data_IF_896943071126
#
_entry.id   IF_896943071126
#
_cell.length_a   1.000
_cell.length_b   1.000
_cell.length_c   1.000
_cell.angle_alpha   90.00
_cell.angle_beta   90.00
_cell.angle_gamma   90.00
#
_symmetry.space_group_name_H-M   'P 1'
#
loop_
_entity.id
_entity.type
_entity.pdbx_description
1 polymer ?
#
# COMPACT_ATOMS: atom_id res chain seq x y z
N UNK A 1 -44.24 28.97 23.82
CA UNK A 1 -44.23 28.53 24.50
C UNK A 1 -44.46 27.89 25.64
N UNK A 2 -45.53 26.48 25.25
CA UNK A 2 -46.25 26.04 26.11
C UNK A 2 -45.07 25.10 27.38
N UNK A 3 -45.89 25.26 28.50
CA UNK A 3 -44.98 24.32 29.51
C UNK A 3 -44.89 22.79 28.88
N UNK A 4 -45.46 22.15 28.64
CA UNK A 4 -45.40 21.20 28.01
C UNK A 4 -44.08 20.87 26.76
N UNK A 5 -43.68 22.50 26.09
CA UNK A 5 -42.80 22.00 25.13
C UNK A 5 -41.83 22.38 25.39
N UNK A 6 -42.12 22.97 26.97
CA UNK A 6 -40.17 23.42 27.62
C UNK A 6 -39.95 21.89 28.36
N UNK A 7 -40.63 21.13 29.21
CA UNK A 7 -40.44 20.07 29.43
C UNK A 7 -39.79 18.98 28.81
N UNK A 8 -40.76 18.83 27.70
CA UNK A 8 -40.01 18.01 26.46
C UNK A 8 -38.64 18.70 26.31
N UNK A 9 -38.39 19.75 25.93
CA UNK A 9 -36.91 20.39 25.77
C UNK A 9 -35.88 19.98 26.39
N UNK A 10 -36.17 20.36 27.96
CA UNK A 10 -35.53 19.83 29.20
C UNK A 10 -35.13 17.86 29.12
N UNK A 11 -36.29 17.49 29.02
CA UNK A 11 -35.81 15.89 29.10
C UNK A 11 -35.12 15.29 28.03
N UNK A 12 -35.26 16.23 26.80
CA UNK A 12 -34.03 15.52 25.86
C UNK A 12 -32.83 16.18 26.03
N UNK A 13 -32.88 17.25 26.27
CA UNK A 13 -31.17 17.49 27.38
C UNK A 13 -30.82 16.79 28.41
N UNK A 14 -31.77 16.40 29.43
CA UNK A 14 -31.50 15.48 30.30
C UNK A 14 -30.92 13.94 29.93
N UNK A 15 -31.62 13.95 28.90
CA UNK A 15 -31.16 12.32 28.06
C UNK A 15 -29.90 12.39 27.28
N UNK A 16 -29.85 13.55 26.58
CA UNK A 16 -28.45 13.57 26.12
C UNK A 16 -27.23 14.01 26.87
N UNK A 17 -27.62 14.46 27.93
CA UNK A 17 -26.42 14.56 29.03
C UNK A 17 -25.91 13.26 29.99
N UNK A 18 -27.13 12.74 29.65
CA UNK A 18 -26.96 10.90 30.49
C UNK A 18 -26.40 10.57 29.54
N UNK A 19 -26.77 10.60 27.84
CA UNK A 19 -25.64 9.28 26.98
C UNK A 19 -24.73 10.38 27.12
N UNK A 20 -24.08 11.12 26.80
CA UNK A 20 -22.56 11.75 26.15
C UNK A 20 -21.73 11.79 27.54
N UNK A 21 -22.53 11.25 28.89
CA UNK A 21 -21.83 10.93 30.31
C UNK A 21 -21.43 9.11 30.07
N UNK A 22 -22.36 8.52 29.44
CA UNK A 22 -22.53 7.11 29.25
C UNK A 22 -21.56 6.46 28.63
N UNK A 23 -21.12 7.42 27.27
CA UNK A 23 -20.09 7.04 26.19
C UNK A 23 -18.98 7.45 26.76
N UNK A 24 -18.70 8.77 27.39
CA UNK A 24 -16.96 9.10 28.58
C UNK A 24 -16.79 7.34 29.19
N UNK A 25 -17.84 6.97 29.83
CA UNK A 25 -17.44 5.93 30.84
C UNK A 25 -17.30 4.78 29.75
N UNK A 26 -17.61 4.61 29.26
CA UNK A 26 -17.73 3.34 28.31
C UNK A 26 -16.12 3.27 27.51
N UNK A 27 -15.89 4.96 26.77
CA UNK A 27 -14.65 4.91 26.10
C UNK A 27 -13.19 4.72 27.49
N UNK A 28 -13.48 5.12 28.76
CA UNK A 28 -12.42 5.01 29.69
C UNK A 28 -12.53 3.56 30.05
N UNK A 29 -13.79 2.94 30.00
CA UNK A 29 -13.93 0.89 30.22
C UNK A 29 -13.10 0.43 28.89
N UNK A 30 -13.21 1.22 27.75
CA UNK A 30 -12.44 0.38 26.21
C UNK A 30 -10.92 0.98 26.06
N UNK A 31 -10.19 2.30 26.87
CA UNK A 31 -9.03 2.28 27.07
C UNK A 31 -8.67 0.76 28.03
N UNK A 32 -9.21 0.90 28.89
CA UNK A 32 -8.72 -0.01 30.41
C UNK A 32 -8.41 -1.68 30.18
N UNK A 33 -9.25 -1.67 29.26
CA UNK A 33 -9.62 -2.58 28.38
C UNK A 33 -8.17 -3.12 27.20
N UNK A 34 -7.86 -2.64 26.72
CA UNK A 34 -6.91 -2.86 25.86
C UNK A 34 -5.30 -2.40 26.78
N UNK A 35 -5.22 -1.63 27.78
CA UNK A 35 -4.30 -1.88 29.09
C UNK A 35 -4.09 -3.06 29.92
N UNK A 36 -5.27 -4.05 30.02
CA UNK A 36 -4.95 -5.01 30.66
C UNK A 36 -5.00 -6.78 29.99
N UNK A 37 -4.29 -7.48 30.78
CA UNK A 37 -4.02 -8.87 30.44
C UNK A 37 -5.45 -9.48 30.96
N UNK A 38 -5.67 -9.99 29.45
CA UNK A 38 -6.73 -11.00 29.22
C UNK A 38 -6.47 -12.61 28.81
N UNK A 39 -6.85 -13.31 29.94
CA UNK A 39 -6.52 -14.84 29.10
C UNK A 39 -6.62 -15.70 27.69
N UNK A 40 -7.90 -14.97 27.40
CA UNK A 40 -8.16 -14.67 25.73
C UNK A 40 -8.64 -13.23 25.35
N UNK A 41 -8.62 -13.51 23.76
CA UNK A 41 -9.04 -12.27 22.98
C UNK A 41 -10.69 -11.87 23.06
N UNK A 42 -11.62 -12.85 23.86
CA UNK A 42 -12.96 -12.56 23.50
C UNK A 42 -13.72 -11.58 24.15
N UNK A 43 -13.17 -10.67 25.22
CA UNK A 43 -13.68 -9.53 25.77
C UNK A 43 -13.71 -8.75 25.38
N UNK A 44 -12.05 -8.78 24.43
CA UNK A 44 -11.64 -7.18 23.75
C UNK A 44 -12.59 -7.29 22.54
N UNK A 45 -12.74 -8.12 21.22
CA UNK A 45 -13.82 -8.72 20.13
C UNK A 45 -15.10 -8.21 20.59
N UNK A 46 -15.72 -8.53 22.02
CA UNK A 46 -16.71 -8.65 22.37
C UNK A 46 -17.29 -6.85 22.40
N UNK A 47 -15.89 -6.09 22.63
CA UNK A 47 -16.07 -4.65 23.32
C UNK A 47 -15.86 -3.91 21.97
N UNK A 48 -15.16 -4.40 21.06
CA UNK A 48 -15.06 -4.03 19.48
C UNK A 48 -16.28 -3.76 18.81
N UNK A 49 -16.76 -5.16 18.43
CA UNK A 49 -17.99 -5.76 17.68
C UNK A 49 -18.80 -5.83 18.28
N UNK A 50 -19.62 -6.35 19.13
CA UNK A 50 -20.74 -6.16 19.61
C UNK A 50 -20.75 -7.03 21.30
N UNK A 51 -21.25 -5.83 22.11
CA UNK A 51 -21.07 -6.54 23.50
C UNK A 51 -21.99 -7.83 23.83
N UNK A 52 -23.27 -7.41 23.62
CA UNK A 52 -24.31 -8.39 23.80
C UNK A 52 -24.61 -9.83 23.38
N UNK A 53 -25.17 -10.64 23.99
CA UNK A 53 -24.89 -12.12 23.37
C UNK A 53 -26.29 -12.51 22.77
N UNK A 54 -26.91 -11.54 22.24
CA UNK A 54 -28.34 -11.40 21.92
C UNK A 54 -28.73 -11.88 20.39
N UNK A 55 -27.32 -11.54 19.69
CA UNK A 55 -27.19 -11.69 18.42
C UNK A 55 -25.88 -12.27 17.82
N UNK A 56 -25.87 -13.61 16.40
CA UNK A 56 -24.70 -13.80 15.91
C UNK A 56 -24.18 -12.46 15.66
N UNK A 57 -23.02 -11.80 15.44
CA UNK A 57 -22.36 -10.71 15.20
C UNK A 57 -21.71 -10.73 13.66
N UNK A 58 -21.11 -12.20 13.55
CA UNK A 58 -20.57 -12.39 12.34
C UNK A 58 -21.05 -13.28 10.97
N UNK A 59 -20.48 -13.14 10.11
CA UNK A 59 -21.13 -13.30 8.97
C UNK A 59 -19.47 -14.25 8.47
N UNK A 60 -20.11 -15.95 7.96
CA UNK A 60 -18.52 -16.65 7.57
C UNK A 60 -18.57 -16.37 5.93
N UNK A 61 -17.43 -16.56 5.66
CA UNK A 61 -17.57 -16.27 4.39
C UNK A 61 -18.14 -17.35 3.05
N UNK A 62 -18.20 -18.16 3.65
CA UNK A 62 -17.95 -19.53 2.47
C UNK A 62 -19.59 -20.55 2.78
N UNK A 63 -20.15 -20.37 4.18
CA UNK A 63 -21.67 -20.45 4.13
C UNK A 63 -22.78 -19.24 4.04
N UNK A 64 -22.02 -18.18 4.08
CA UNK A 64 -22.95 -17.11 4.31
C UNK A 64 -23.76 -17.20 5.61
N UNK A 65 -23.30 -17.73 6.47
CA UNK A 65 -24.51 -17.99 7.92
C UNK A 65 -23.80 -17.20 8.63
N UNK A 66 -24.70 -16.65 9.82
CA UNK A 66 -23.91 -16.09 10.73
C UNK A 66 -23.72 -16.73 12.11
N UNK A 67 -22.61 -16.07 12.35
CA UNK A 67 -21.79 -17.26 13.44
C UNK A 67 -20.93 -16.58 15.05
N UNK A 68 -20.95 -16.58 15.78
CA UNK A 68 -20.46 -16.37 17.04
C UNK A 68 -19.22 -16.00 17.40
N UNK A 69 -18.64 -14.90 17.71
CA UNK A 69 -17.41 -14.58 18.12
C UNK A 69 -16.61 -15.50 18.73
N UNK A 70 -17.18 -16.31 19.21
CA UNK A 70 -16.04 -17.72 19.60
C UNK A 70 -15.25 -18.51 18.41
N UNK A 71 -15.67 -18.32 17.47
CA UNK A 71 -15.09 -18.85 16.74
C UNK A 71 -13.38 -18.04 16.44
N UNK A 72 -13.48 -17.12 16.68
CA UNK A 72 -12.35 -16.41 16.87
C UNK A 72 -11.31 -16.54 17.89
N UNK A 73 -12.13 -17.41 19.50
CA UNK A 73 -11.52 -17.10 20.67
C UNK A 73 -10.20 -17.67 20.54
N UNK A 74 -9.34 -17.51 21.50
CA UNK A 74 -7.46 -17.34 21.44
C UNK A 74 -7.13 -17.69 19.89
N UNK A 75 -7.21 -17.06 18.84
CA UNK A 75 -6.73 -16.88 17.54
C UNK A 75 -6.13 -15.73 17.09
N UNK A 76 -5.54 -15.66 16.61
CA UNK A 76 -4.83 -14.53 15.85
C UNK A 76 -5.86 -13.90 15.32
N UNK A 77 -6.03 -12.61 15.33
CA UNK A 77 -7.63 -11.90 14.62
C UNK A 77 -6.72 -10.65 13.79
N UNK A 78 -6.60 -10.55 12.68
CA UNK A 78 -6.26 -9.34 11.45
C UNK A 78 -7.67 -8.68 11.66
N UNK A 79 -7.59 -7.76 12.07
CA UNK A 79 -9.21 -6.70 11.76
C UNK A 79 -9.03 -5.63 10.94
N UNK A 80 -10.02 -5.99 9.61
CA UNK A 80 -9.51 -5.19 8.34
C UNK A 80 -10.48 -4.06 8.72
N UNK A 81 -10.14 -3.07 8.85
CA UNK A 81 -11.44 -2.02 9.42
C UNK A 81 -11.30 -1.23 8.22
N UNK A 82 -12.20 -0.56 7.51
CA UNK A 82 -12.09 0.21 6.54
C UNK A 82 -14.11 0.90 6.14
N UNK A 83 -14.16 1.89 5.46
CA UNK A 83 -15.32 2.38 5.13
C UNK A 83 -15.92 1.76 3.61
N UNK A 84 -16.85 1.74 3.30
CA UNK A 84 -17.79 1.09 2.12
C UNK A 84 -17.06 1.62 0.69
N UNK A 85 -16.08 2.39 0.83
CA UNK A 85 -15.64 3.47 -0.55
C UNK A 85 -14.27 2.23 -0.85
N UNK A 86 -14.00 0.90 -0.71
CA UNK A 86 -12.53 -0.15 -0.23
C UNK A 86 -12.22 -0.16 -1.89
N UNK A 87 -11.63 -0.18 -2.86
CA UNK A 87 -11.76 -0.18 -4.02
C UNK A 87 -11.40 -1.51 -4.35
N UNK A 88 -11.85 -2.33 -5.59
CA UNK A 88 -12.10 -3.86 -6.30
C UNK A 88 -10.31 -4.18 -5.98
N UNK A 89 -9.45 -3.37 -6.28
CA UNK A 89 -8.41 -3.48 -6.96
C UNK A 89 -8.08 -4.04 -5.63
N UNK A 90 -7.96 -3.61 -4.20
CA UNK A 90 -7.42 -3.57 -3.37
C UNK A 90 -7.84 -4.94 -2.42
N UNK A 91 -9.11 -4.71 -2.95
CA UNK A 91 -10.25 -5.96 -2.02
C UNK A 91 -9.49 -7.46 -3.07
N UNK A 92 -9.13 -7.32 -4.74
CA UNK A 92 -8.72 -8.68 -5.05
C UNK A 92 -7.46 -9.30 -4.64
N UNK A 93 -6.36 -8.09 -4.79
CA UNK A 93 -5.06 -8.53 -3.94
C UNK A 93 -5.32 -8.84 -2.43
N UNK A 94 -5.71 -8.54 -1.73
CA UNK A 94 -5.97 -8.86 -0.34
C UNK A 94 -6.48 -10.65 -0.36
N UNK A 95 -7.43 -10.36 -1.36
CA UNK A 95 -8.32 -12.12 -1.24
C UNK A 95 -7.17 -12.61 -1.60
N UNK A 96 -6.27 -12.60 -2.89
CA UNK A 96 -5.28 -13.01 -2.97
C UNK A 96 -4.29 -13.49 -2.05
N UNK A 97 -3.38 -12.76 -1.33
CA UNK A 97 -2.89 -13.08 0.24
C UNK A 97 -3.01 -13.57 0.75
N UNK A 98 -4.29 -13.48 1.31
CA UNK A 98 -4.97 -14.07 1.97
C UNK A 98 -4.94 -15.92 1.50
N UNK A 99 -5.31 -15.90 0.77
CA UNK A 99 -5.40 -17.36 -0.19
C UNK A 99 -4.46 -18.14 0.05
N UNK A 100 -3.62 -17.31 -0.79
CA UNK A 100 -1.65 -17.85 -0.42
C UNK A 100 -1.35 -18.41 0.61
N UNK A 101 -1.71 -17.35 2.17
CA UNK A 101 -1.88 -17.62 3.36
C UNK A 101 -2.18 -19.00 3.73
N UNK A 102 -3.28 -18.96 3.25
CA UNK A 102 -3.97 -20.50 3.51
C UNK A 102 -3.81 -21.77 2.74
N UNK A 103 -3.61 -21.53 1.37
CA UNK A 103 -2.70 -23.01 0.80
C UNK A 103 -1.18 -23.33 1.44
N UNK A 104 -0.34 -22.61 2.06
CA UNK A 104 1.48 -22.61 2.47
C UNK A 104 1.23 -23.16 4.26
N UNK A 105 -0.27 -22.96 4.82
CA UNK A 105 -0.88 -23.37 5.56
C UNK A 105 -0.62 -24.68 5.67
N UNK A 106 -0.90 -25.89 5.00
CA UNK A 106 -0.77 -27.31 4.75
C UNK A 106 0.88 -27.99 5.34
N UNK A 107 1.77 -26.88 4.97
CA UNK A 107 2.93 -27.50 5.08
C UNK A 107 3.62 -27.74 6.42
N UNK A 108 3.19 -26.73 7.55
CA UNK A 108 3.36 -27.23 9.34
C UNK A 108 1.92 -26.12 9.97
N UNK A 109 1.28 -26.99 10.50
CA UNK A 109 0.45 -26.91 11.65
C UNK A 109 -0.08 -25.47 12.09
N UNK A 110 -0.06 -24.46 11.51
CA UNK A 110 -0.53 -22.81 11.79
C UNK A 110 -1.61 -22.48 10.69
N UNK A 111 -2.69 -22.45 10.84
CA UNK A 111 -3.69 -21.21 10.55
C UNK A 111 -3.59 -20.18 11.52
N UNK A 112 -2.40 -19.41 10.97
CA UNK A 112 -1.62 -18.38 11.48
C UNK A 112 -2.65 -17.37 12.31
N UNK A 113 -3.52 -17.11 11.30
CA UNK A 113 -4.59 -16.11 11.93
C UNK A 113 -5.80 -16.25 11.16
N UNK A 114 -7.06 -15.84 11.45
CA UNK A 114 -8.22 -14.80 11.27
C UNK A 114 -8.28 -13.44 10.48
N UNK A 115 -8.93 -13.39 9.78
CA UNK A 115 -9.20 -11.65 8.98
C UNK A 115 -10.87 -11.74 9.61
N UNK A 116 -10.97 -10.46 9.72
CA UNK A 116 -11.96 -9.97 10.08
C UNK A 116 -12.51 -8.56 9.45
N UNK A 117 -13.61 -8.26 8.84
CA UNK A 117 -14.16 -7.14 8.05
C UNK A 117 -14.98 -6.57 9.14
N UNK A 118 -13.84 -5.11 9.31
CA UNK A 118 -15.41 -4.04 10.38
C UNK A 118 -15.51 -3.10 9.61
N UNK A 119 -16.53 -2.99 8.93
CA UNK A 119 -17.47 -1.95 8.29
C UNK A 119 -17.63 -0.69 9.03
N UNK A 120 -16.63 0.69 9.29
CA UNK A 120 -16.94 1.93 9.95
C UNK A 120 -17.95 2.58 8.81
N UNK A 121 -18.77 3.00 9.40
CA UNK A 121 -19.73 4.11 8.65
C UNK A 121 -20.54 4.82 10.26
N UNK A 122 -20.19 6.67 9.47
CA UNK A 122 -20.63 7.47 10.35
C UNK A 122 -21.91 7.30 10.73
N UNK A 123 -22.35 7.13 12.32
CA UNK A 123 -23.25 6.87 12.92
C UNK A 123 -24.74 8.41 12.62
N UNK A 124 -24.00 9.61 12.61
CA UNK A 124 -24.92 10.42 11.82
C UNK A 124 -25.42 10.55 10.59
N UNK A 125 -24.94 9.60 9.43
CA UNK A 125 -25.08 9.22 8.16
C UNK A 125 -26.41 8.49 8.18
N UNK A 126 -27.14 8.67 7.44
CA UNK A 126 -28.28 7.91 7.28
C UNK A 126 -28.37 6.65 6.46
N UNK A 127 -28.91 5.86 6.83
CA UNK A 127 -28.48 4.76 6.21
C UNK A 127 -29.69 4.36 5.32
N UNK A 128 -28.80 4.46 3.79
CA UNK A 128 -29.87 4.46 2.84
C UNK A 128 -29.71 2.81 2.31
N UNK A 129 -30.66 2.49 1.03
CA UNK A 129 -30.74 1.38 -0.09
C UNK A 129 -29.27 1.08 -0.67
N UNK A 130 -28.50 2.09 -1.35
CA UNK A 130 -27.89 1.99 -2.21
C UNK A 130 -26.73 1.78 -1.57
N UNK A 131 -27.06 2.31 -0.55
CA UNK A 131 -25.16 1.75 1.08
C UNK A 131 -25.49 0.78 1.51
N UNK A 132 -27.02 -0.07 1.28
CA UNK A 132 -27.40 -1.63 1.63
C UNK A 132 -26.74 -2.42 0.78
N UNK A 133 -27.09 -2.25 -0.58
CA UNK A 133 -26.71 -2.92 -1.86
C UNK A 133 -25.15 -2.45 -2.17
N UNK A 134 -24.03 -1.70 -1.42
CA UNK A 134 -22.94 -1.54 -1.54
C UNK A 134 -22.13 -2.32 -0.49
N UNK A 135 -22.62 -2.35 0.68
CA UNK A 135 -22.17 -2.90 1.97
C UNK A 135 -22.56 -4.89 1.25
N UNK A 136 -23.93 -5.34 1.25
CA UNK A 136 -23.88 -6.60 0.80
C UNK A 136 -22.79 -7.11 -0.60
N UNK A 137 -22.91 -6.01 -1.61
CA UNK A 137 -21.43 -6.56 -2.75
C UNK A 137 -20.44 -6.82 -2.46
N UNK A 138 -19.95 -5.64 -1.38
CA UNK A 138 -18.60 -6.08 -0.41
C UNK A 138 -18.61 -7.28 0.37
N UNK A 139 -19.27 -7.34 1.25
CA UNK A 139 -19.28 -8.46 1.92
C UNK A 139 -19.49 -10.11 1.51
N UNK A 140 -20.03 -9.99 -0.15
CA UNK A 140 -20.66 -11.10 -0.85
C UNK A 140 -19.12 -11.78 -1.45
N UNK A 141 -18.03 -10.82 -1.79
CA UNK A 141 -16.77 -10.76 -2.46
C UNK A 141 -15.62 -11.42 -1.21
N UNK A 142 -15.86 -11.20 0.01
CA UNK A 142 -14.78 -11.38 1.04
C UNK A 142 -15.22 -12.70 1.43
N UNK A 143 -13.67 -12.99 1.54
CA UNK A 143 -13.27 -14.95 1.75
C UNK A 143 -12.88 -15.19 3.10
N UNK A 144 -13.23 -13.91 4.23
CA UNK A 144 -12.95 -13.94 5.40
C UNK A 144 -14.32 -13.77 6.11
N UNK A 145 -14.15 -13.46 7.38
CA UNK A 145 -15.42 -13.22 8.13
C UNK A 145 -15.58 -11.55 7.96
N UNK A 146 -17.07 -11.35 8.23
CA UNK A 146 -17.59 -9.70 8.35
C UNK A 146 -18.37 -9.82 9.53
N UNK A 147 -18.64 -8.50 9.62
CA UNK A 147 -19.23 -8.28 10.47
C UNK A 147 -20.42 -8.05 9.82
N UNK A 148 -21.71 -8.73 10.53
CA UNK A 148 -22.91 -8.73 9.86
C UNK A 148 -23.74 -7.22 9.15
N UNK A 149 -23.82 -6.23 10.66
CA UNK A 149 -23.88 -5.02 10.30
C UNK A 149 -23.08 -3.99 10.83
N UNK A 150 -22.91 -2.82 9.60
CA UNK A 150 -21.95 -1.28 10.22
C UNK A 150 -22.81 -0.80 11.85
N UNK A 151 -24.09 -0.88 11.75
CA UNK A 151 -25.22 -0.20 13.28
C UNK A 151 -24.48 -1.08 14.32
N UNK A 152 -23.74 -2.31 14.00
CA UNK A 152 -23.51 -3.03 15.56
C UNK A 152 -22.67 -2.56 16.37
N UNK A 153 -21.20 -2.13 15.58
CA UNK A 153 -20.16 -1.15 15.82
C UNK A 153 -21.04 0.46 16.66
N UNK A 154 -20.93 -0.09 18.20
CA UNK A 154 -20.88 1.19 18.86
C UNK A 154 -20.14 2.95 18.18
N UNK A 155 -20.78 3.81 18.53
CA UNK A 155 -19.80 5.14 18.12
C UNK A 155 -18.60 5.33 19.02
N UNK A 156 -18.78 4.75 20.18
CA UNK A 156 -17.77 5.14 20.97
C UNK A 156 -16.29 3.83 20.32
N UNK A 157 -16.59 2.79 19.75
CA UNK A 157 -15.58 2.43 19.41
C UNK A 157 -15.10 3.10 17.81
N UNK A 158 -16.38 3.40 17.10
CA UNK A 158 -15.84 3.93 16.12
C UNK A 158 -14.75 5.56 16.87
N UNK A 159 -15.28 6.26 17.58
CA UNK A 159 -13.92 7.22 18.39
C UNK A 159 -12.50 6.65 18.14
N UNK A 160 -12.64 5.45 19.34
CA UNK A 160 -11.72 4.88 19.61
C UNK A 160 -10.93 4.42 18.37
N UNK A 161 -11.50 3.65 17.25
CA UNK A 161 -10.52 3.23 16.06
C UNK A 161 -10.17 4.65 15.62
N UNK A 162 -10.67 5.74 15.56
CA UNK A 162 -10.55 7.04 15.07
C UNK A 162 -9.19 7.43 15.57
N UNK A 163 -9.46 7.71 17.12
CA UNK A 163 -8.04 8.57 17.67
C UNK A 163 -6.97 7.44 18.29
N UNK A 164 -7.03 6.19 18.42
CA UNK A 164 -6.18 5.41 19.17
C UNK A 164 -5.36 4.33 17.72
N UNK A 165 -6.61 4.19 16.71
CA UNK A 165 -5.80 3.58 16.02
C UNK A 165 -5.49 4.12 14.21
N UNK A 166 -6.14 5.79 14.42
CA UNK A 166 -5.64 6.71 13.31
C UNK A 166 -6.45 6.60 12.45
N UNK A 167 -7.65 5.41 12.69
CA UNK A 167 -8.15 5.37 10.82
C UNK A 167 -8.69 6.84 10.18
N UNK A 168 -8.43 6.71 9.06
CA UNK A 168 -9.16 7.80 8.72
C UNK A 168 -9.45 7.74 7.04
N UNK A 169 -10.41 6.71 7.06
CA UNK A 169 -11.41 6.19 5.85
C UNK A 169 -10.34 5.59 4.89
N UNK A 170 -9.17 5.51 4.85
CA UNK A 170 -7.96 4.61 4.39
C UNK A 170 -8.29 3.04 5.21
N UNK A 171 -8.52 2.04 4.51
CA UNK A 171 -8.24 0.76 5.04
C UNK A 171 -7.19 0.79 5.71
N UNK A 172 -7.59 0.00 7.24
CA UNK A 172 -6.34 -0.50 8.11
C UNK A 172 -6.19 -2.05 8.64
N UNK A 173 -5.03 -2.38 8.82
CA UNK A 173 -5.40 -3.81 9.44
C UNK A 173 -5.00 -3.97 10.56
N UNK A 174 -5.73 -4.19 11.69
CA UNK A 174 -5.25 -3.89 13.10
C UNK A 174 -5.36 -5.74 13.42
N UNK A 175 -3.80 -6.15 14.47
CA UNK A 175 -3.66 -7.19 14.68
C UNK A 175 -3.43 -7.61 15.82
N UNK A 176 -4.47 -8.67 16.50
CA UNK A 176 -4.66 -9.22 17.75
C UNK A 176 -3.97 -10.42 17.87
N UNK A 177 -3.35 -10.69 19.40
CA UNK A 177 -2.88 -12.12 19.17
C UNK A 177 -3.80 -12.40 19.91
N UNK A 178 -3.49 -14.11 20.51
CA UNK A 178 -4.68 -14.63 21.33
C UNK A 178 -5.60 -14.18 22.64
N UNK A 179 -4.86 -13.72 23.06
CA UNK A 179 -5.25 -13.09 24.45
C UNK A 179 -5.85 -11.10 24.37
N UNK A 180 -5.80 -11.10 23.03
CA UNK A 180 -6.56 -9.55 22.43
C UNK A 180 -5.26 -8.59 22.86
N UNK A 181 -4.34 -8.71 23.02
CA UNK A 181 -3.43 -7.44 22.94
C UNK A 181 -2.68 -7.14 21.29
N UNK A 182 -2.99 -5.90 20.90
CA UNK A 182 -2.85 -4.95 19.98
C UNK A 182 -1.28 -5.49 19.53
N UNK A 183 -0.92 -6.10 18.83
CA UNK A 183 0.67 -6.31 18.45
C UNK A 183 1.23 -5.25 17.32
N UNK A 184 -0.03 -4.89 16.20
CA UNK A 184 0.17 -3.92 15.60
C UNK A 184 -1.06 -2.94 15.08
N UNK A 185 -0.77 -1.69 15.38
CA UNK A 185 -2.43 -1.03 15.15
C UNK A 185 -2.78 -0.64 13.60
N UNK A 186 -1.65 -1.10 12.56
CA UNK A 186 -1.73 -1.56 11.23
C UNK A 186 -0.61 -1.78 10.32
N UNK A 187 -1.08 -3.06 10.31
CA UNK A 187 -0.35 -4.13 9.37
C UNK A 187 -0.28 -4.01 8.39
N UNK A 188 -0.90 -2.97 7.37
CA UNK A 188 -1.29 -3.35 6.26
C UNK A 188 -0.38 -2.98 5.43
N UNK A 189 0.10 -2.68 5.18
CA UNK A 189 1.70 -1.87 4.66
C UNK A 189 2.84 -3.23 4.97
N UNK A 190 2.86 -3.99 5.98
CA UNK A 190 3.33 -5.59 5.87
C UNK A 190 3.18 -6.50 5.32
N UNK A 191 1.18 -6.51 5.08
CA UNK A 191 0.45 -6.98 4.39
C UNK A 191 1.15 -7.00 2.73
N UNK A 192 1.25 -5.68 2.07
CA UNK A 192 1.65 -5.25 1.03
C UNK A 192 2.55 -5.67 0.47
N UNK A 193 3.43 -5.36 1.15
CA UNK A 193 4.97 -5.61 1.37
C UNK A 193 5.61 -7.42 1.42
N UNK A 194 5.05 -8.13 2.45
CA UNK A 194 5.86 -9.63 2.58
C UNK A 194 4.59 -10.12 2.42
N UNK A 195 3.10 -10.21 2.42
CA UNK A 195 2.00 -11.09 2.76
C UNK A 195 2.10 -11.46 3.99
N UNK A 196 1.60 -12.95 3.65
CA UNK A 196 1.99 -13.87 5.11
C UNK A 196 3.35 -13.72 5.80
N UNK A 197 4.19 -13.89 4.84
CA UNK A 197 6.11 -13.75 5.57
C UNK A 197 6.08 -12.60 6.28
N UNK A 198 4.99 -11.83 6.84
CA UNK A 198 5.46 -10.72 7.31
C UNK A 198 4.28 -11.14 8.84
N UNK A 199 3.69 -12.45 8.74
CA UNK A 199 3.23 -12.77 10.36
C UNK A 199 4.53 -13.14 11.45
N UNK A 200 4.04 -12.85 12.63
CA UNK A 200 2.86 -12.03 13.46
C UNK A 200 2.41 -10.47 13.44
N UNK A 201 3.16 -10.00 12.05
CA UNK A 201 3.39 -8.56 12.01
C UNK A 201 3.40 -7.60 13.15
N UNK A 202 4.16 -8.19 13.95
CA UNK A 202 4.81 -7.08 14.81
C UNK A 202 5.80 -6.08 14.53
N UNK A 203 6.39 -5.06 15.30
CA UNK A 203 7.39 -4.17 14.96
C UNK A 203 8.68 -5.01 14.72
N UNK A 204 9.01 -5.70 15.23
CA UNK A 204 10.13 -6.59 15.71
C UNK A 204 10.31 -7.37 14.32
N UNK A 205 8.95 -7.90 14.12
CA UNK A 205 9.09 -9.01 12.65
C UNK A 205 9.25 -7.80 11.26
N UNK A 206 8.56 -6.66 11.36
CA UNK A 206 9.18 -5.73 10.47
C UNK A 206 10.30 -5.65 10.28
N UNK A 207 11.38 -5.07 11.45
CA UNK A 207 12.74 -4.77 11.73
C UNK A 207 13.38 -5.73 10.93
N UNK A 208 12.85 -7.28 11.38
CA UNK A 208 13.83 -8.36 10.89
C UNK A 208 13.94 -8.20 9.00
N UNK A 209 12.72 -8.28 8.85
CA UNK A 209 12.33 -8.26 7.51
C UNK A 209 13.03 -7.36 6.87
N UNK A 210 13.17 -6.04 7.07
CA UNK A 210 13.84 -4.87 6.71
C UNK A 210 15.47 -5.29 6.69
N UNK A 211 15.99 -6.07 7.74
CA UNK A 211 17.29 -6.60 7.84
C UNK A 211 17.82 -7.49 6.75
N UNK A 212 16.73 -8.16 6.48
CA UNK A 212 17.63 -9.03 5.58
C UNK A 212 17.09 -8.89 3.99
N UNK A 213 16.27 -7.66 3.97
CA UNK A 213 15.87 -7.14 3.01
C UNK A 213 17.09 -6.30 1.47
N UNK A 214 16.98 -5.89 1.09
CA UNK A 214 18.14 -5.36 -0.23
C UNK A 214 17.10 -4.87 -1.23
N UNK A 215 17.56 -4.18 -2.11
CA UNK A 215 17.12 -3.16 -3.28
C UNK A 215 17.28 -4.02 -4.37
N UNK A 216 16.30 -5.36 -4.79
CA UNK A 216 16.46 -6.12 -5.65
C UNK A 216 15.51 -6.15 -6.25
N UNK A 217 15.10 -7.04 -7.50
CA UNK A 217 14.37 -6.70 -8.31
C UNK A 217 12.94 -7.58 -7.78
N UNK A 218 12.88 -8.91 -7.01
CA UNK A 218 12.29 -9.47 -6.42
C UNK A 218 11.15 -8.53 -5.66
N UNK A 219 12.06 -7.56 -4.70
CA UNK A 219 11.20 -6.89 -3.83
C UNK A 219 10.13 -5.74 -4.66
N UNK A 220 10.01 -5.56 -5.69
CA UNK A 220 9.19 -5.08 -6.66
C UNK A 220 8.20 -5.34 -7.07
N UNK A 221 8.30 -7.09 -7.95
CA UNK A 221 7.28 -8.15 -8.42
C UNK A 221 7.13 -9.28 -7.97
N UNK A 222 7.65 -9.52 -6.88
CA UNK A 222 7.38 -11.22 -6.05
C UNK A 222 5.47 -10.97 -5.66
N UNK A 223 4.63 -11.71 -5.92
CA UNK A 223 3.31 -11.91 -5.89
C UNK A 223 2.79 -11.16 -7.00
N UNK A 224 3.53 -10.75 -7.76
CA UNK A 224 2.89 -9.51 -9.17
C UNK A 224 3.22 -10.19 -10.36
N UNK A 225 4.41 -10.77 -10.75
CA UNK A 225 4.70 -11.32 -12.41
C UNK A 225 5.63 -12.95 -11.78
N UNK A 226 5.23 -13.73 -12.37
CA UNK A 226 5.92 -14.76 -12.25
C UNK A 226 7.19 -15.25 -13.33
N UNK A 227 6.50 -14.21 -14.63
CA UNK A 227 7.13 -14.28 -15.67
C UNK A 227 9.07 -13.69 -15.38
N UNK A 228 8.94 -12.62 -14.95
CA UNK A 228 9.63 -11.48 -14.46
C UNK A 228 10.54 -12.28 -13.58
N UNK A 229 10.05 -13.38 -12.32
CA UNK A 229 10.69 -14.06 -11.33
C UNK A 229 11.53 -15.22 -12.28
N UNK A 230 11.36 -15.71 -13.44
CA UNK A 230 11.25 -16.64 -14.05
C UNK A 230 12.77 -15.70 -14.95
N UNK A 231 12.56 -14.78 -15.37
CA UNK A 231 13.96 -13.97 -16.39
C UNK A 231 14.76 -13.41 -15.26
N UNK A 232 14.69 -13.36 -13.69
CA UNK A 232 15.37 -13.27 -12.85
C UNK A 232 16.22 -14.57 -12.49
N UNK A 233 15.64 -15.40 -12.48
CA UNK A 233 16.41 -16.83 -12.22
C UNK A 233 17.16 -17.05 -13.15
N UNK A 234 17.48 -16.88 -14.49
CA UNK A 234 17.98 -17.05 -15.90
C UNK A 234 18.87 -16.16 -16.30
N UNK A 235 19.23 -15.36 -15.09
CA UNK A 235 20.24 -13.94 -14.92
C UNK A 235 20.11 -13.13 -16.08
N UNK A 236 18.92 -12.91 -16.95
CA UNK A 236 18.59 -11.88 -18.01
C UNK A 236 18.80 -10.29 -17.88
N UNK A 237 19.08 -9.97 -18.40
CA UNK A 237 19.02 -8.07 -17.98
C UNK A 237 17.40 -7.54 -18.20
N UNK A 238 16.78 -6.72 -17.21
CA UNK A 238 15.45 -6.79 -17.64
C UNK A 238 15.21 -5.68 -16.88
N UNK A 239 14.63 -4.66 -18.44
CA UNK A 239 13.89 -3.30 -17.68
C UNK A 239 12.48 -3.14 -17.36
N UNK A 240 12.22 -2.91 -16.15
CA UNK A 240 11.29 -2.67 -16.05
C UNK A 240 10.57 -1.07 -16.13
N UNK A 241 9.64 -0.81 -17.06
CA UNK A 241 9.47 0.45 -17.36
C UNK A 241 8.28 1.03 -17.39
N UNK A 242 7.52 2.37 -17.09
CA UNK A 242 6.52 3.01 -17.30
C UNK A 242 6.95 4.58 -17.59
N UNK A 243 5.60 4.86 -18.21
CA UNK A 243 5.46 6.27 -18.99
C UNK A 243 3.81 6.79 -19.55
N UNK A 244 3.22 7.54 -19.75
CA UNK A 244 2.22 7.84 -20.89
C UNK A 244 2.46 8.59 -21.84
N UNK A 245 3.73 9.13 -21.93
CA UNK A 245 3.92 9.20 -23.37
C UNK A 245 4.39 8.22 -24.36
N UNK A 246 3.47 8.05 -25.20
CA UNK A 246 3.87 6.75 -26.80
C UNK A 246 4.86 7.06 -27.13
N UNK A 247 5.62 8.43 -27.66
CA UNK A 247 6.57 8.55 -28.28
C UNK A 247 7.67 7.95 -27.65
N UNK A 248 8.01 8.59 -26.13
CA UNK A 248 8.65 8.03 -25.53
C UNK A 248 9.31 6.81 -25.29
N UNK A 249 7.99 5.94 -25.00
CA UNK A 249 7.74 4.50 -25.31
C UNK A 249 8.41 3.84 -26.08
N UNK A 250 7.88 4.49 -27.58
CA UNK A 250 8.82 3.44 -28.78
C UNK A 250 10.46 4.11 -28.75
N UNK A 251 11.11 5.35 -28.96
CA UNK A 251 11.87 6.24 -28.54
C UNK A 251 12.59 4.57 -27.88
N UNK A 252 12.42 4.47 -26.47
CA UNK A 252 12.89 4.03 -25.07
C UNK A 252 12.87 2.30 -25.72
N UNK A 253 12.22 2.04 -26.12
CA UNK A 253 12.30 0.21 -26.37
C UNK A 253 12.58 0.16 -27.60
N UNK A 254 13.04 0.96 -28.25
CA UNK A 254 13.66 0.81 -29.54
C UNK A 254 15.25 1.17 -29.54
N UNK A 255 15.69 2.17 -28.61
CA UNK A 255 16.61 2.22 -28.29
C UNK A 255 17.52 1.20 -27.47
N UNK A 256 16.91 1.17 -26.29
CA UNK A 256 17.19 -0.48 -25.65
C UNK A 256 17.73 -1.44 -26.56
N UNK A 257 16.59 -1.84 -27.22
CA UNK A 257 16.53 -3.22 -28.01
C UNK A 257 17.95 -3.01 -29.14
N UNK A 258 18.16 -1.76 -29.68
CA UNK A 258 19.47 -1.44 -30.66
C UNK A 258 20.36 -1.80 -29.75
N UNK A 259 20.67 -1.33 -28.54
CA UNK A 259 21.63 -1.28 -27.53
C UNK A 259 21.76 -2.88 -26.70
N UNK A 260 20.68 -3.87 -26.90
CA UNK A 260 21.06 -5.11 -26.28
C UNK A 260 21.72 -5.81 -27.45
N UNK A 261 21.19 -5.47 -28.77
CA UNK A 261 21.92 -6.29 -30.07
C UNK A 261 23.15 -6.10 -29.81
N UNK A 262 23.48 -4.67 -30.03
CA UNK A 262 25.05 -4.60 -30.01
C UNK A 262 25.92 -5.05 -29.15
N UNK A 263 25.64 -5.15 -27.99
CA UNK A 263 26.13 -5.36 -26.42
C UNK A 263 26.12 -6.85 -26.59
N UNK A 264 25.07 -7.73 -27.12
CA UNK A 264 24.99 -8.57 -27.55
C UNK A 264 24.40 -9.43 -26.16
N UNK A 265 23.41 -8.82 -25.19
CA UNK A 265 22.76 -9.17 -23.96
C UNK A 265 21.37 -9.56 -24.52
N UNK A 266 20.94 -10.91 -23.59
CA UNK A 266 20.05 -11.28 -23.07
C UNK A 266 18.95 -10.09 -22.16
N UNK A 267 18.11 -9.31 -23.29
CA UNK A 267 17.58 -7.94 -22.50
C UNK A 267 15.95 -8.36 -22.70
N UNK A 268 15.07 -8.68 -21.52
CA UNK A 268 13.89 -8.84 -21.53
C UNK A 268 12.84 -7.33 -21.28
N UNK A 269 12.21 -6.56 -22.03
CA UNK A 269 10.94 -5.82 -21.18
C UNK A 269 9.90 -6.08 -20.67
N UNK A 270 9.31 -5.17 -19.55
CA UNK A 270 8.02 -5.16 -19.16
C UNK A 270 7.01 -3.83 -18.81
N UNK A 271 6.26 -3.55 -19.48
CA UNK A 271 5.81 -2.28 -19.48
C UNK A 271 5.09 -2.23 -18.06
N UNK A 272 5.06 -1.49 -16.87
CA UNK A 272 4.45 -1.66 -15.39
C UNK A 272 3.40 -0.32 -15.74
N UNK A 273 3.55 0.55 -16.06
CA UNK A 273 3.04 2.20 -16.03
C UNK A 273 3.02 2.76 -15.12
N UNK A 274 1.70 3.78 -14.84
CA UNK A 274 1.82 5.02 -13.76
C UNK A 274 0.98 4.64 -12.91
N UNK A 275 0.57 4.93 -11.37
CA UNK A 275 -0.36 4.64 -10.67
C UNK A 275 -1.44 5.63 -10.98
N UNK A 276 -1.75 6.86 -11.54
CA UNK A 276 -2.81 7.71 -11.30
C UNK A 276 -3.23 7.50 -12.80
N UNK A 277 -2.76 7.11 -13.73
CA UNK A 277 -3.11 7.07 -15.36
C UNK A 277 -3.74 6.17 -15.91
N UNK A 278 -4.90 5.41 -15.54
CA UNK A 278 -5.04 4.33 -15.52
C UNK A 278 -6.01 4.25 -17.27
N UNK A 279 -6.73 5.33 -17.44
CA UNK A 279 -6.59 5.06 -19.41
C UNK A 279 -5.54 5.72 -19.96
N UNK A 280 -4.66 6.00 -19.68
CA UNK A 280 -3.09 6.31 -20.39
C UNK A 280 -2.62 4.87 -20.19
N UNK A 281 -2.29 4.34 -19.51
CA UNK A 281 -1.87 3.20 -19.20
C UNK A 281 -2.72 2.07 -20.11
N UNK A 282 -3.79 1.71 -19.76
CA UNK A 282 -4.41 1.01 -21.09
C UNK A 282 -4.32 1.29 -22.16
N UNK A 283 -3.85 2.57 -22.92
CA UNK A 283 -4.03 2.89 -24.18
C UNK A 283 -2.34 2.64 -24.69
N UNK A 284 -1.47 2.86 -23.42
CA UNK A 284 0.02 2.50 -23.97
C UNK A 284 0.23 1.07 -24.22
N UNK A 285 -0.67 0.54 -23.08
CA UNK A 285 -0.45 -1.32 -23.10
C UNK A 285 -0.98 -1.63 -24.63
N UNK A 286 -2.38 -1.02 -25.53
CA UNK A 286 -2.71 -1.11 -26.25
C UNK A 286 -1.72 -1.06 -27.86
N UNK A 287 -1.52 -0.24 -27.53
CA UNK A 287 -0.13 0.49 -28.14
C UNK A 287 1.16 -0.25 -28.36
N UNK A 288 1.70 -0.86 -27.17
CA UNK A 288 2.47 -1.87 -26.99
C UNK A 288 2.54 -3.07 -27.00
N UNK A 289 1.40 -3.37 -27.01
CA UNK A 289 0.90 -5.17 -27.74
C UNK A 289 1.21 -4.90 -29.29
N UNK A 290 0.28 -3.83 -29.85
CA UNK A 290 0.26 -4.21 -30.77
C UNK A 290 1.37 -4.29 -32.24
N UNK A 291 2.20 -3.06 -31.67
CA UNK A 291 3.61 -2.93 -31.98
C UNK A 291 4.38 -3.86 -31.57
N UNK A 292 4.25 -4.83 -30.88
CA UNK A 292 5.09 -5.58 -30.11
C UNK A 292 6.44 -5.31 -29.42
N UNK A 293 5.65 -4.01 -28.97
CA UNK A 293 7.34 -3.19 -28.01
C UNK A 293 7.51 -4.16 -26.60
N UNK A 294 7.16 -4.72 -25.82
CA UNK A 294 7.78 -5.37 -25.09
C UNK A 294 6.28 -5.82 -24.18
N UNK A 295 6.68 -6.81 -23.11
CA UNK A 295 5.89 -7.29 -22.62
C UNK A 295 5.14 -6.69 -21.43
N UNK A 296 3.80 -6.45 -21.37
CA UNK A 296 3.09 -5.52 -20.64
C UNK A 296 2.18 -6.48 -19.52
N UNK A 297 1.65 -5.66 -18.42
CA UNK A 297 1.07 -6.36 -17.00
C UNK A 297 -0.89 -5.81 -17.80
N UNK A 298 -1.52 -6.71 -18.36
CA UNK A 298 -2.82 -5.97 -19.08
C UNK A 298 -3.90 -6.27 -17.70
N UNK A 299 -3.84 -6.66 -16.58
CA UNK A 299 -4.67 -6.22 -15.43
C UNK A 299 -4.01 -5.10 -14.64
N UNK A 300 -4.38 -3.80 -14.56
CA UNK A 300 -4.02 -3.02 -14.18
C UNK A 300 -4.32 -3.07 -12.59
N UNK A 301 -5.12 -4.26 -11.94
CA UNK A 301 -5.04 -4.48 -10.76
C UNK A 301 -3.78 -4.52 -10.01
N UNK A 302 -2.88 -5.18 -10.97
CA UNK A 302 -1.00 -5.66 -10.29
C UNK A 302 -0.37 -3.88 -10.52
N UNK A 303 -0.35 -3.09 -11.78
CA UNK A 303 0.10 -1.93 -11.58
C UNK A 303 -0.30 -1.35 -10.62
N UNK A 304 -1.58 -1.51 -10.17
CA UNK A 304 -2.40 -0.40 -8.66
C UNK A 304 -1.16 -0.94 -7.49
N UNK A 305 -0.98 -2.59 -7.26
CA UNK A 305 -0.38 -3.51 -6.21
C UNK A 305 0.60 -2.79 -6.53
N UNK A 306 1.77 -2.82 -7.26
CA UNK A 306 3.27 -2.24 -7.68
C UNK A 306 3.27 -0.88 -6.84
N UNK A 307 2.26 -0.12 -7.16
CA UNK A 307 2.39 1.70 -6.92
C UNK A 307 1.95 1.36 -5.02
N UNK A 308 0.94 0.74 -4.63
CA UNK A 308 0.89 0.62 -3.29
C UNK A 308 1.54 0.01 -2.57
N UNK A 309 2.05 -0.95 -2.91
CA UNK A 309 3.72 -1.99 -2.36
C UNK A 309 4.84 -0.46 -1.77
N UNK A 310 5.34 -0.02 -2.95
CA UNK A 310 6.18 0.64 -3.40
C UNK A 310 6.46 1.81 -2.06
N UNK A 311 4.92 2.52 -2.01
CA UNK A 311 4.26 3.68 -1.10
C UNK A 311 4.04 2.89 0.03
N UNK A 312 3.80 1.65 0.38
CA UNK A 312 3.75 1.25 1.57
C UNK A 312 5.43 0.77 2.18
N UNK A 313 6.02 0.46 1.32
CA UNK A 313 7.49 0.45 1.23
C UNK A 313 7.89 1.52 2.44
N UNK A 314 7.98 2.78 1.69
CA UNK A 314 8.26 4.15 1.86
C UNK A 314 7.63 4.25 3.38
N UNK A 315 6.24 4.10 3.55
CA UNK A 315 5.52 4.16 4.94
C UNK A 315 6.07 3.39 6.16
N UNK A 316 6.11 1.94 5.43
CA UNK A 316 6.84 1.39 6.54
C UNK A 316 8.57 1.71 7.04
N UNK A 317 8.94 2.17 6.33
CA UNK A 317 10.15 3.00 6.72
C UNK A 317 9.86 4.04 7.70
N UNK A 318 9.54 4.56 6.93
CA UNK A 318 9.19 6.41 8.28
C UNK A 318 8.33 5.58 9.53
N UNK A 319 7.81 4.47 9.96
CA UNK A 319 6.98 4.20 10.57
C UNK A 319 8.12 3.72 11.94
N UNK A 320 9.05 3.37 11.15
CA UNK A 320 9.83 2.52 12.40
C UNK A 320 11.21 3.23 11.98
N UNK A 321 11.14 4.62 11.94
CA UNK A 321 11.90 5.99 12.61
C UNK A 321 13.30 5.51 11.58
N UNK A 322 13.17 4.36 10.65
CA UNK A 322 14.68 4.33 9.92
C UNK A 322 14.17 5.35 8.54
N UNK A 323 13.69 6.25 8.59
CA UNK A 323 14.13 7.18 7.44
C UNK A 323 15.25 8.14 7.47
N UNK A 324 15.98 7.21 7.44
CA UNK A 324 18.04 7.67 7.47
C UNK A 324 17.89 7.82 6.22
N UNK A 325 18.94 9.09 5.95
CA UNK A 325 19.24 9.61 4.91
C UNK A 325 20.69 8.78 4.55
N UNK A 326 20.79 8.16 4.80
CA UNK A 326 22.00 6.89 4.32
C UNK A 326 21.27 5.80 4.37
N UNK A 327 20.23 5.36 4.42
CA UNK A 327 19.41 3.93 3.77
C UNK A 327 19.16 3.91 2.15
N UNK A 328 20.53 3.27 1.52
CA UNK A 328 20.12 3.46 0.12
C UNK A 328 18.74 2.79 -0.55
N UNK A 329 18.39 2.06 0.34
CA UNK A 329 16.77 1.14 -0.23
C UNK A 329 15.82 2.42 0.01
N UNK A 330 16.36 3.04 0.73
CA UNK A 330 14.95 4.12 1.37
C UNK A 330 15.23 5.19 -0.01
N UNK A 331 16.52 5.67 -0.08
CA UNK A 331 16.37 6.84 -1.90
C UNK A 331 15.91 5.84 -2.61
N UNK A 332 16.73 4.67 -3.16
CA UNK A 332 15.47 4.32 -4.20
C UNK A 332 14.23 3.89 -4.78
N UNK A 333 13.84 3.76 -3.09
CA UNK A 333 12.45 3.41 -2.90
C UNK A 333 11.42 4.79 -3.51
N UNK A 334 12.24 6.40 -2.65
CA UNK A 334 11.98 7.51 -2.88
C UNK A 334 11.79 7.93 -4.37
N UNK A 335 13.54 7.88 -4.89
CA UNK A 335 13.30 8.17 -6.44
C UNK A 335 12.66 7.37 -7.64
N UNK A 336 11.97 6.18 -7.71
CA UNK A 336 10.87 5.44 -7.87
C UNK A 336 9.55 6.25 -8.03
N UNK A 337 9.47 6.39 -6.56
CA UNK A 337 7.97 6.86 -6.57
C UNK A 337 8.20 8.33 -6.89
N UNK A 338 9.12 9.12 -7.10
CA UNK A 338 9.02 10.51 -7.87
C UNK A 338 9.12 10.53 -9.22
N UNK A 339 9.45 9.42 -9.38
CA UNK A 339 9.56 9.39 -11.40
C UNK A 339 7.91 8.78 -12.05
N UNK A 340 7.25 8.43 -10.94
CA UNK A 340 5.72 8.19 -11.57
C UNK A 340 5.31 9.61 -12.20
N UNK A 341 5.32 10.72 -11.41
CA UNK A 341 4.45 11.58 -11.30
C UNK A 341 4.79 12.34 -12.45
N UNK A 342 5.96 12.45 -13.08
CA UNK A 342 6.42 13.17 -14.71
C UNK A 342 7.46 12.39 -15.47
N UNK A 343 6.89 12.18 -17.04
CA UNK A 343 7.77 11.73 -17.60
C UNK A 343 7.51 9.94 -17.43
N UNK A 344 8.74 9.60 -18.46
CA UNK A 344 9.06 8.37 -18.40
C UNK A 344 9.96 7.66 -17.35
N UNK A 345 9.75 6.68 -17.19
CA UNK A 345 10.77 6.12 -15.71
C UNK A 345 11.44 4.11 -16.34
N UNK A 346 12.23 4.05 -16.11
CA UNK A 346 12.70 2.81 -16.05
C UNK A 346 13.86 2.57 -14.99
N UNK A 347 13.74 0.89 -14.38
CA UNK A 347 14.82 0.41 -13.74
C UNK A 347 15.40 -0.76 -14.72
N UNK A 348 16.62 -1.06 -14.77
CA UNK A 348 17.64 -1.82 -14.82
C UNK A 348 18.09 -2.87 -14.09
N UNK A 349 17.75 -4.32 -14.19
CA UNK A 349 18.33 -5.10 -13.62
C UNK A 349 19.12 -5.81 -13.98
N UNK A 350 19.94 -6.84 -13.59
CA UNK A 350 20.26 -8.41 -14.19
C UNK A 350 20.21 -9.48 -13.27
N UNK A 351 19.82 -10.29 -13.47
CA UNK A 351 18.96 -10.97 -12.56
C UNK A 351 18.39 -10.42 -11.47
N UNK A 352 18.37 -10.82 -10.40
CA UNK A 352 17.82 -9.95 -9.01
C UNK A 352 18.27 -8.43 -8.56
N UNK A 353 19.81 -8.54 -9.33
CA UNK A 353 20.51 -7.17 -8.70
C UNK A 353 19.44 -6.18 -9.65
N UNK A 354 19.19 -5.02 -8.97
CA UNK A 354 18.55 -3.53 -9.92
C UNK A 354 20.05 -3.20 -9.70
N UNK A 355 20.52 -2.81 -10.70
CA UNK A 355 22.03 -1.85 -11.27
C UNK A 355 21.49 -0.22 -11.28
N UNK A 356 20.55 0.01 -12.17
CA UNK A 356 20.09 1.07 -12.30
C UNK A 356 18.41 1.62 -12.33
N UNK A 357 18.17 2.78 -11.33
CA UNK A 357 16.90 3.35 -11.35
C UNK A 357 16.93 5.02 -11.92
N UNK A 358 16.20 5.10 -12.89
CA UNK A 358 16.29 6.29 -13.89
C UNK A 358 14.64 6.60 -14.44
N UNK A 359 14.85 8.64 -14.01
CA UNK A 359 14.20 9.09 -14.87
C UNK A 359 14.02 8.62 -16.34
N UNK A 360 13.24 9.38 -16.89
CA UNK A 360 12.81 9.34 -18.06
C UNK A 360 14.09 10.18 -19.48
N UNK A 361 14.20 11.50 -18.92
CA UNK A 361 15.36 12.14 -19.34
C UNK A 361 16.81 12.06 -18.95
N UNK A 362 16.79 11.05 -18.49
CA UNK A 362 18.75 10.59 -18.34
C UNK A 362 18.74 8.74 -18.94
N UNK A 363 17.54 8.04 -18.26
CA UNK A 363 17.36 6.74 -18.87
C UNK A 363 17.70 6.53 -20.28
N UNK A 364 16.64 7.22 -21.26
CA UNK A 364 16.72 7.47 -22.42
C UNK A 364 18.11 8.08 -23.41
N UNK A 365 18.41 9.16 -22.83
CA UNK A 365 19.50 9.60 -23.49
C UNK A 365 21.07 8.41 -22.88
N UNK A 366 21.15 7.98 -22.11
CA UNK A 366 21.96 7.39 -21.87
C UNK A 366 22.26 6.21 -22.65
N UNK A 367 20.81 5.49 -23.33
CA UNK A 367 20.71 4.31 -23.62
C UNK A 367 21.17 4.83 -25.68
N UNK A 368 20.90 6.32 -25.87
CA UNK A 368 21.02 6.96 -27.37
C UNK A 368 22.62 7.22 -27.77
N UNK A 369 23.30 7.08 -26.28
CA UNK A 369 24.73 7.66 -26.40
C UNK A 369 25.46 6.23 -25.74
N UNK A 370 25.20 5.36 -26.32
CA UNK A 370 25.84 4.15 -26.32
C UNK A 370 27.23 4.07 -27.19
N UNK A 371 26.72 4.83 -28.23
CA UNK A 371 28.27 4.89 -28.78
C UNK A 371 29.63 5.83 -28.30
N UNK A 372 29.56 5.62 -26.82
CA UNK A 372 30.16 7.05 -26.22
C UNK A 372 30.59 6.28 -24.76
N UNK A 373 30.09 5.53 -24.84
CA UNK A 373 30.42 4.21 -23.90
C UNK A 373 30.78 2.68 -23.77
N UNK A 374 30.01 2.11 -24.88
CA UNK A 374 30.23 0.99 -25.41
C UNK A 374 31.81 0.13 -25.33
N UNK A 375 32.63 1.39 -25.30
CA UNK A 375 34.01 0.88 -25.48
C UNK A 375 34.66 -0.04 -23.61
N UNK A 376 33.27 0.60 -22.98
CA UNK A 376 33.80 -0.01 -21.43
C UNK A 376 33.07 -1.10 -21.27
N UNK A 377 31.96 -2.34 -22.29
CA UNK A 377 31.15 -3.43 -22.49
C UNK A 377 32.27 -4.39 -21.88
N UNK A 378 33.49 -4.30 -22.53
CA UNK A 378 34.13 -5.58 -22.60
C UNK A 378 35.18 -5.17 -21.48
N UNK A 379 35.14 -4.28 -20.95
CA UNK A 379 36.09 -4.16 -19.44
C UNK A 379 35.54 -4.35 -18.00
N UNK A 380 34.13 -3.72 -18.29
CA UNK A 380 33.47 -3.33 -17.08
C UNK A 380 32.36 -4.41 -16.72
N UNK A 381 31.90 -5.07 -18.21
CA UNK A 381 30.41 -5.41 -18.30
C UNK A 381 29.39 -4.33 -18.56
N UNK A 382 28.25 -4.85 -19.49
CA UNK A 382 27.44 -4.04 -19.27
C UNK A 382 26.63 -2.95 -18.73
N UNK A 383 26.11 -4.06 -17.27
CA UNK A 383 25.68 -2.94 -15.94
C UNK A 383 26.63 -2.11 -15.79
N UNK A 384 27.51 -2.15 -15.36
CA UNK A 384 28.41 -1.23 -14.46
C UNK A 384 29.12 -0.20 -15.52
N UNK A 385 29.02 -0.65 -17.19
CA UNK A 385 29.27 0.92 -18.18
C UNK A 385 28.33 1.47 -18.46
N UNK A 386 26.66 0.71 -18.22
CA UNK A 386 25.65 1.81 -18.52
C UNK A 386 25.65 2.37 -17.02
N UNK A 387 25.52 2.36 -16.05
CA UNK A 387 25.63 2.75 -14.77
C UNK A 387 26.25 3.79 -14.58
N UNK A 388 27.60 3.68 -15.15
CA UNK A 388 28.88 4.96 -15.20
C UNK A 388 28.46 5.82 -15.89
N UNK A 389 27.72 5.72 -17.01
CA UNK A 389 27.32 6.84 -17.66
C UNK A 389 26.06 7.50 -17.80
N UNK A 390 25.01 6.45 -16.84
CA UNK A 390 23.68 6.98 -16.55
C UNK A 390 24.14 8.00 -15.47
N UNK A 391 24.85 7.53 -14.45
CA UNK A 391 25.25 8.60 -13.44
C UNK A 391 25.71 10.02 -14.00
N UNK A 392 26.51 9.81 -14.57
CA UNK A 392 27.34 11.07 -15.04
C UNK A 392 25.87 12.11 -15.82
N UNK A 393 25.20 11.48 -16.81
CA UNK A 393 24.03 12.56 -17.34
C UNK A 393 23.17 12.84 -15.99
N UNK A 394 22.77 12.05 -14.86
CA UNK A 394 22.21 12.49 -13.58
C UNK A 394 22.52 13.39 -13.22
N UNK A 395 24.13 13.43 -12.71
CA UNK A 395 25.07 14.16 -11.60
C UNK A 395 24.94 15.46 -12.65
N UNK A 396 24.46 15.77 -13.88
CA UNK A 396 24.50 17.04 -14.86
C UNK A 396 23.30 17.33 -14.75
N UNK A 397 22.18 16.59 -14.68
CA UNK A 397 20.66 17.16 -15.04
C UNK A 397 20.02 17.37 -14.09
N UNK A 398 20.58 16.82 -12.47
CA UNK A 398 19.87 16.86 -11.48
C UNK A 398 18.08 16.48 -11.68
N UNK A 399 18.02 15.72 -11.99
CA UNK A 399 16.13 15.51 -12.08
C UNK A 399 15.56 15.63 -10.95
N UNK A 400 14.59 16.80 -10.89
CA UNK A 400 13.87 17.16 -9.04
C UNK A 400 13.00 15.72 -8.77
N UNK A 401 12.41 15.47 -7.53
CA UNK A 401 11.66 14.90 -7.49
C UNK A 401 10.84 15.57 -6.34
N UNK A 402 9.40 15.14 -6.78
CA UNK A 402 7.91 15.46 -6.23
C UNK A 402 7.52 14.11 -5.95
N UNK A 403 6.40 14.73 -4.48
CA UNK A 403 5.89 13.57 -3.58
C UNK A 403 4.47 13.75 -3.40
N UNK A 404 3.31 13.19 -3.52
CA UNK A 404 2.10 13.79 -2.99
C UNK A 404 2.32 12.58 -1.81
N UNK A 405 1.75 12.63 -1.32
CA UNK A 405 1.20 11.89 0.59
C UNK A 405 -0.43 12.27 0.42
N UNK A 406 -0.99 11.35 0.01
CA UNK A 406 -2.44 11.47 0.40
C UNK A 406 -2.45 12.08 2.33
N UNK A 407 -3.32 12.71 2.43
CA UNK A 407 -3.23 13.37 3.56
C UNK A 407 -4.49 11.81 4.23
N UNK A 408 -4.61 11.17 4.31
CA UNK A 408 -5.44 10.26 4.37
C UNK A 408 -4.46 8.81 5.41
N UNK A 409 -3.41 8.44 4.47
CA UNK A 409 -2.25 7.35 5.11
C UNK A 409 -1.38 7.74 5.40
N UNK A 410 -1.52 7.60 6.95
CA UNK A 410 -0.61 7.65 8.18
C UNK A 410 0.22 8.97 8.38
N UNK A 411 0.80 9.20 8.72
CA UNK A 411 1.83 10.21 9.42
C UNK A 411 2.86 10.50 8.75
N UNK A 412 2.43 12.02 7.92
CA UNK A 412 2.65 12.66 6.98
C UNK A 412 4.21 12.67 7.98
N UNK A 413 5.58 12.57 7.00
CA UNK A 413 7.02 13.14 7.60
C UNK A 413 6.31 14.70 7.67
N UNK A 414 7.30 14.99 9.26
CA UNK A 414 7.65 16.93 9.18
C UNK A 414 8.07 17.43 8.10
N UNK A 415 9.34 16.71 7.75
CA UNK A 415 10.16 17.20 6.88
C UNK A 415 11.11 16.14 6.02
N UNK A 416 11.57 15.89 4.91
CA UNK A 416 11.61 15.17 3.47
C UNK A 416 13.27 15.92 3.54
N UNK A 417 14.20 15.13 2.70
CA UNK A 417 15.41 15.57 1.45
C UNK A 417 14.66 14.75 0.01
N UNK A 418 14.84 15.43 -0.95
CA UNK A 418 14.66 15.14 -2.34
C UNK A 418 16.23 13.82 -2.20
N UNK A 419 15.81 12.75 -2.56
CA UNK A 419 16.47 11.83 -3.25
C UNK A 419 17.99 11.88 -4.21
N UNK A 420 17.34 12.91 -5.06
CA UNK A 420 18.20 13.32 -6.10
C UNK A 420 19.18 14.73 -5.21
N UNK A 421 18.60 15.55 -5.36
CA UNK A 421 19.85 16.82 -4.64
C UNK A 421 20.04 17.19 -3.23
N UNK A 422 19.39 16.52 -2.16
CA UNK A 422 19.78 16.17 -0.94
C UNK A 422 19.32 17.37 -0.18
N UNK A 423 18.64 18.76 -0.99
CA UNK A 423 18.25 19.55 -0.84
C UNK A 423 16.64 19.16 0.47
N UNK A 424 16.03 20.21 1.36
CA UNK A 424 14.89 20.20 2.40
C UNK A 424 13.57 20.42 1.23
N UNK A 425 12.92 19.26 0.96
CA UNK A 425 11.56 20.02 0.59
C UNK A 425 10.50 20.59 1.63
N UNK A 426 10.15 21.42 0.31
CA UNK A 426 8.92 22.37 1.36
C UNK A 426 7.56 21.30 1.26
N UNK A 427 6.89 21.69 2.60
CA UNK A 427 6.04 20.63 2.73
C UNK A 427 4.49 21.51 2.28
N UNK A 428 4.03 21.56 0.90
CA UNK A 428 3.08 22.21 0.47
C UNK A 428 1.62 20.88 1.03
N UNK A 429 0.97 20.61 0.00
CA UNK A 429 -0.06 19.49 0.33
C UNK A 429 0.24 18.26 -0.03
N UNK A 430 1.58 18.62 -0.83
CA UNK A 430 2.80 17.80 -1.36
C UNK A 430 3.66 17.97 -0.87
N UNK A 431 5.40 17.10 -1.56
CA UNK A 431 6.82 17.44 -1.21
C UNK A 431 7.06 17.86 -2.21
N UNK A 432 7.32 19.34 -2.52
CA UNK A 432 8.45 19.94 -3.59
C UNK A 432 9.55 20.08 -3.32
N UNK A 433 10.43 19.69 -4.48
CA UNK A 433 12.00 20.64 -4.39
C UNK A 433 12.03 21.47 -5.17
N UNK A 434 13.05 22.29 -4.35
CA UNK A 434 13.32 23.70 -4.95
C UNK A 434 14.08 24.03 -6.16
N UNK A 435 13.75 23.46 -6.98
CA UNK A 435 14.00 23.66 -8.76
C UNK A 435 12.91 23.47 -9.69
N UNK A 436 11.01 23.36 -8.94
CA UNK A 436 10.25 23.62 -10.15
C UNK A 436 10.33 25.30 -9.62
N UNK A 437 10.61 26.14 -10.48
CA UNK A 437 10.48 27.36 -10.91
C UNK A 437 8.95 27.36 -11.82
N UNK A 438 8.10 27.53 -11.07
CA UNK A 438 6.97 27.77 -11.58
C UNK A 438 5.75 27.45 -10.42
N UNK A 439 6.05 28.24 -9.36
CA UNK A 439 5.06 28.64 -8.43
C UNK A 439 3.75 29.40 -9.14
N UNK A 440 2.87 29.01 -9.59
CA UNK A 440 2.01 29.44 -10.53
C UNK A 440 0.84 29.74 -8.83
N UNK A 441 0.80 30.82 -8.49
CA UNK A 441 0.04 31.18 -7.32
C UNK A 441 -1.04 31.14 -7.87
N UNK A 442 -2.01 30.48 -7.44
CA UNK A 442 -3.69 30.70 -7.56
C UNK A 442 -4.15 31.10 -6.41
N UNK A 443 -4.29 32.28 -5.98
CA UNK A 443 -5.08 32.62 -5.13
C UNK A 443 -5.99 33.61 -6.03
N UNK A 444 -7.03 33.35 -6.19
CA UNK A 444 -8.41 34.42 -6.17
C UNK A 444 -9.26 33.37 -5.90
#
# INVERSE_FOLDING_TARGET
>A
MTINEHLQKQIAICNQHIEEKRNVEAYETLLNLFETIHIDNFKILKALIYPKDDILPLVEATTKKRVSLEVLRRRNVLLLISGLDVSQDELSVLEQIHSESKLHATRHDIQQYEMVWIPIVDPSVQWTDPMQKKFEALQSTMPWYSVYHPRLIHKVVIRFIKEKWHFRNQPILVVLDPQGKVLCPNAIHMMWIWGGNAFPFTTLREEALWKEEAWRLELLVDGIDQTVLTWIKEEKYIFLYGGDDIEWIRKFTTAARQVALAAKIPLEMVYVGKSRKREQVQRAIEVINLEKLSSTWPDLTLVWFFWTRLESMLFSKIQLGKADEADVLMQQIKRLLSFDKAGGWAVLSKGSSITVNGHGTTILPALLEYDLWKEHVPTKGYDQAFKDHHDRIRDVAHPCCRFEFQSTVGRIPGSMRCPECQRLMEKLTTFVCCHDDAVSTIYE
#
